data_IF_602769773041
#
_entry.id   IF_602769773041
#
_cell.length_a   1.000
_cell.length_b   1.000
_cell.length_c   1.000
_cell.angle_alpha   90.00
_cell.angle_beta   90.00
_cell.angle_gamma   90.00
#
_symmetry.space_group_name_H-M   'P 1'
#
loop_
_entity.id
_entity.type
_entity.pdbx_description
1 polymer ?
#
# COMPACT_ATOMS: atom_id res chain seq x y z
N UNK A 1 -76.89 -17.77 -18.28
CA UNK A 1 -76.76 -17.42 -17.19
C UNK A 1 -75.08 -18.40 -16.54
N UNK A 2 -74.61 -17.26 -16.11
CA UNK A 2 -73.33 -17.99 -15.34
C UNK A 2 -73.08 -17.07 -14.25
N UNK A 3 -73.43 -18.19 -13.33
CA UNK A 3 -73.22 -17.31 -11.81
C UNK A 3 -72.20 -17.05 -10.81
N UNK A 4 -72.07 -15.83 -10.99
CA UNK A 4 -70.60 -14.88 -10.64
C UNK A 4 -70.54 -15.11 -9.16
N UNK A 5 -70.06 -16.01 -8.28
CA UNK A 5 -69.64 -15.89 -7.15
C UNK A 5 -68.91 -14.50 -6.57
N UNK A 6 -69.27 -13.82 -6.31
CA UNK A 6 -69.05 -12.67 -5.79
C UNK A 6 -68.74 -13.18 -4.07
N UNK A 7 -67.44 -13.63 -3.79
CA UNK A 7 -66.80 -13.70 -2.45
C UNK A 7 -66.78 -12.17 -2.02
N UNK A 8 -67.55 -12.00 -1.31
CA UNK A 8 -67.76 -10.60 -0.33
C UNK A 8 -67.02 -11.17 0.72
N UNK A 9 -65.49 -11.23 0.89
CA UNK A 9 -64.86 -11.38 2.14
C UNK A 9 -64.84 -10.20 2.68
N UNK A 10 -66.18 -10.06 3.84
CA UNK A 10 -65.89 -9.12 5.18
C UNK A 10 -65.50 -10.15 6.26
N UNK A 11 -64.35 -10.30 5.94
CA UNK A 11 -63.18 -10.93 6.80
C UNK A 11 -62.81 -9.90 7.94
N UNK A 12 -63.83 -10.06 9.28
CA UNK A 12 -63.23 -9.62 10.49
C UNK A 12 -61.79 -8.85 10.42
N UNK A 13 -62.02 -7.46 10.61
CA UNK A 13 -60.60 -6.45 10.84
C UNK A 13 -59.81 -6.83 12.13
N UNK A 14 -58.45 -7.36 11.92
CA UNK A 14 -57.70 -7.51 12.65
C UNK A 14 -56.74 -8.60 13.24
N UNK A 15 -56.97 -9.62 12.74
CA UNK A 15 -55.94 -10.52 13.10
C UNK A 15 -55.19 -11.58 12.48
N UNK A 16 -54.88 -11.61 11.44
CA UNK A 16 -54.11 -12.39 10.33
C UNK A 16 -53.32 -11.37 9.23
N UNK A 17 -53.95 -10.55 8.69
CA UNK A 17 -53.17 -9.69 8.12
C UNK A 17 -52.88 -8.49 8.57
N UNK A 18 -52.73 -8.12 9.82
CA UNK A 18 -52.22 -7.35 10.81
C UNK A 18 -50.95 -8.01 11.38
N UNK A 19 -50.57 -9.05 12.13
CA UNK A 19 -49.97 -9.89 12.42
C UNK A 19 -48.88 -10.13 10.83
N UNK A 20 -49.51 -10.33 9.91
CA UNK A 20 -48.36 -10.59 8.49
C UNK A 20 -48.15 -9.16 7.93
N UNK A 21 -48.61 -8.50 7.93
CA UNK A 21 -48.20 -7.01 8.46
C UNK A 21 -46.98 -6.61 8.75
N UNK A 22 -46.84 -6.75 10.74
CA UNK A 22 -46.04 -6.28 11.07
C UNK A 22 -44.88 -7.16 11.28
N UNK A 23 -44.82 -8.44 10.42
CA UNK A 23 -44.11 -9.20 10.32
C UNK A 23 -43.29 -8.77 9.21
N UNK A 24 -43.99 -8.46 8.37
CA UNK A 24 -42.94 -8.21 7.08
C UNK A 24 -42.65 -6.78 7.37
N UNK A 25 -43.05 -6.26 8.32
CA UNK A 25 -42.16 -4.48 8.56
C UNK A 25 -40.98 -4.67 9.13
N UNK A 26 -41.24 -5.70 10.55
CA UNK A 26 -40.19 -6.18 11.38
C UNK A 26 -39.15 -7.09 10.78
N UNK A 27 -39.38 -7.99 10.19
CA UNK A 27 -38.47 -8.09 9.11
C UNK A 27 -37.25 -7.52 8.02
N UNK A 28 -38.52 -6.81 7.22
CA UNK A 28 -38.25 -5.55 6.81
C UNK A 28 -36.85 -4.43 6.71
N UNK A 29 -37.13 -3.97 8.38
CA UNK A 29 -36.31 -3.50 9.34
C UNK A 29 -35.06 -3.97 9.77
N UNK A 30 -35.11 -5.35 10.27
CA UNK A 30 -34.05 -6.30 10.24
C UNK A 30 -33.11 -6.52 8.73
N UNK A 31 -33.59 -6.21 7.99
CA UNK A 31 -33.08 -6.61 6.59
C UNK A 31 -32.29 -4.44 6.40
N UNK A 32 -32.56 -4.21 6.52
CA UNK A 32 -32.26 -2.72 6.55
C UNK A 32 -31.30 -2.49 7.57
N UNK A 33 -31.30 -2.68 8.60
CA UNK A 33 -29.65 -2.65 9.59
C UNK A 33 -28.90 -3.55 9.40
N UNK A 34 -29.03 -4.96 8.93
CA UNK A 34 -28.47 -5.63 8.23
C UNK A 34 -27.46 -5.30 6.76
N UNK A 35 -28.28 -4.32 6.58
CA UNK A 35 -27.56 -3.55 5.15
C UNK A 35 -27.85 -4.75 3.67
N UNK A 36 -29.20 -5.47 4.12
CA UNK A 36 -29.78 -6.08 2.75
C UNK A 36 -31.06 -5.19 2.47
N UNK A 37 -30.57 -4.23 1.68
CA UNK A 37 -31.46 -3.60 1.08
C UNK A 37 -32.63 -4.42 -0.04
N UNK A 38 -31.92 -4.87 -0.87
CA UNK A 38 -32.94 -5.63 -1.87
C UNK A 38 -33.98 -6.87 -1.04
N UNK A 39 -33.45 -7.66 0.12
CA UNK A 39 -34.69 -7.97 1.00
C UNK A 39 -35.59 -7.07 1.68
N UNK A 40 -35.38 -5.85 1.59
CA UNK A 40 -35.89 -5.18 2.77
C UNK A 40 -36.86 -4.79 1.39
N UNK A 41 -36.51 -4.32 0.44
CA UNK A 41 -37.31 -4.09 -0.81
C UNK A 41 -38.60 -5.24 -1.12
N UNK A 42 -38.13 -6.68 -1.01
CA UNK A 42 -39.12 -7.56 -1.27
C UNK A 42 -40.16 -7.58 0.06
N UNK A 43 -39.91 -7.30 1.22
CA UNK A 43 -40.11 -7.07 2.39
C UNK A 43 -41.63 -5.89 2.53
N UNK A 44 -41.15 -4.50 1.83
CA UNK A 44 -42.11 -3.47 1.72
C UNK A 44 -42.99 -3.98 0.57
N UNK A 45 -42.38 -4.55 -0.60
CA UNK A 45 -43.80 -4.71 -1.81
C UNK A 45 -44.32 -5.87 -0.90
N UNK A 46 -44.10 -6.50 -0.02
CA UNK A 46 -45.09 -7.66 0.67
C UNK A 46 -45.79 -6.74 1.86
N UNK A 47 -45.05 -5.86 2.76
CA UNK A 47 -45.96 -5.30 3.72
C UNK A 47 -46.93 -4.37 2.93
N UNK A 48 -46.98 -3.72 1.88
CA UNK A 48 -48.09 -2.63 0.86
C UNK A 48 -49.35 -3.69 0.62
N UNK A 49 -48.96 -4.67 0.04
CA UNK A 49 -49.87 -6.01 -0.22
C UNK A 49 -51.01 -6.24 1.17
N UNK A 50 -50.37 -6.62 2.67
CA UNK A 50 -51.02 -7.17 3.45
C UNK A 50 -51.21 -6.18 4.27
N UNK A 51 -50.64 -4.70 4.59
CA UNK A 51 -50.84 -3.68 5.15
C UNK A 51 -52.22 -2.57 4.69
N UNK A 52 -52.82 -2.69 5.65
CA UNK A 52 -54.58 -1.69 4.89
C UNK A 52 -54.81 -0.45 5.99
N UNK A 53 -55.61 0.42 5.94
CA UNK A 53 -55.84 1.29 6.59
C UNK A 53 -54.92 1.70 7.43
N UNK A 54 -55.01 2.00 8.49
CA UNK A 54 -53.99 2.70 9.53
C UNK A 54 -52.17 1.75 9.47
N UNK A 55 -52.16 0.79 9.27
CA UNK A 55 -50.92 0.35 9.02
C UNK A 55 -50.34 0.55 8.30
N UNK A 56 -51.17 0.47 6.80
CA UNK A 56 -50.11 1.72 5.84
C UNK A 56 -49.03 2.87 5.98
N UNK A 57 -49.45 3.33 7.16
CA UNK A 57 -48.13 4.25 7.41
C UNK A 57 -47.29 3.66 7.89
N UNK A 58 -46.86 2.12 8.34
CA UNK A 58 -46.04 1.95 8.78
C UNK A 58 -45.40 1.17 7.63
N UNK A 59 -45.88 1.13 6.45
CA UNK A 59 -45.40 0.50 5.37
C UNK A 59 -44.65 1.82 4.54
N UNK A 60 -45.29 3.02 5.06
CA UNK A 60 -44.42 3.91 4.53
C UNK A 60 -43.06 4.49 4.94
N UNK A 61 -43.05 4.53 6.69
CA UNK A 61 -42.21 4.32 7.45
C UNK A 61 -41.08 3.29 7.38
N UNK A 62 -41.20 1.86 6.75
CA UNK A 62 -40.04 1.45 5.98
C UNK A 62 -39.77 1.58 5.10
N UNK A 63 -40.58 1.76 4.56
CA UNK A 63 -40.24 2.41 2.64
C UNK A 63 -38.90 4.00 2.84
N UNK A 64 -39.40 4.95 4.12
CA UNK A 64 -38.76 5.88 4.38
C UNK A 64 -37.26 5.29 4.57
N UNK A 65 -37.25 4.14 5.45
CA UNK A 65 -35.98 3.59 6.23
C UNK A 65 -35.23 3.18 5.22
N UNK A 66 -35.97 2.86 4.19
CA UNK A 66 -34.99 1.75 2.77
C UNK A 66 -34.56 3.23 1.99
N UNK A 67 -35.16 3.93 1.93
CA UNK A 67 -34.62 5.24 0.81
C UNK A 67 -33.65 5.74 1.39
N UNK A 68 -33.50 6.21 2.83
CA UNK A 68 -32.60 6.49 4.34
C UNK A 68 -31.30 5.79 4.01
N UNK A 69 -31.40 4.60 4.55
CA UNK A 69 -30.13 3.49 4.06
C UNK A 69 -29.93 2.98 3.10
N UNK A 70 -30.32 3.27 1.54
CA UNK A 70 -30.14 3.33 0.42
C UNK A 70 -29.39 5.02 -0.22
N UNK A 71 -29.75 5.99 0.36
CA UNK A 71 -29.29 7.43 0.60
C UNK A 71 -27.50 7.16 1.18
N UNK A 72 -27.77 6.51 2.56
CA UNK A 72 -26.36 6.09 3.51
C UNK A 72 -25.48 5.68 2.71
N UNK A 73 -25.91 4.18 2.00
CA UNK A 73 -25.27 3.47 0.76
C UNK A 73 -24.13 4.05 0.01
N UNK A 74 -25.09 4.42 -0.59
CA UNK A 74 -24.52 5.47 -1.67
C UNK A 74 -23.21 6.59 -1.49
N UNK A 75 -23.96 7.06 -0.62
CA UNK A 75 -22.84 8.29 -0.14
C UNK A 75 -21.86 7.24 0.70
N UNK A 76 -21.67 6.15 2.07
CA UNK A 76 -20.72 5.66 1.88
C UNK A 76 -20.09 4.79 1.15
N UNK A 77 -20.18 4.79 0.39
CA UNK A 77 -19.58 3.91 -0.81
C UNK A 77 -18.41 5.27 -1.75
N UNK A 78 -18.99 6.20 -1.70
CA UNK A 78 -18.37 7.40 -2.16
C UNK A 78 -16.79 7.71 -1.05
N UNK A 79 -17.43 8.01 -0.19
CA UNK A 79 -16.30 7.98 1.13
C UNK A 79 -15.62 6.95 1.61
N UNK A 80 -15.87 6.35 1.19
CA UNK A 80 -15.08 4.87 1.12
C UNK A 80 -14.19 4.77 -0.07
N UNK A 81 -14.44 4.92 -1.30
CA UNK A 81 -13.62 5.18 -2.63
C UNK A 81 -12.73 6.47 -1.98
N UNK A 82 -13.03 7.44 -1.89
CA UNK A 82 -12.52 8.83 -1.88
C UNK A 82 -11.40 8.60 -0.38
N UNK A 83 -11.33 7.38 0.50
CA UNK A 83 -10.79 7.18 1.40
C UNK A 83 -9.03 6.25 1.02
N UNK A 84 -10.11 5.33 -0.08
CA UNK A 84 -8.92 4.29 -0.76
C UNK A 84 -8.07 4.86 -1.88
N UNK A 85 -8.45 6.46 -2.19
CA UNK A 85 -7.73 6.98 -3.29
C UNK A 85 -6.24 7.79 -1.97
N UNK A 86 -6.72 8.11 -0.52
CA UNK A 86 -6.08 9.44 -0.05
C UNK A 86 -4.57 8.25 0.06
N UNK A 87 -5.24 6.67 0.83
CA UNK A 87 -4.08 5.53 0.95
C UNK A 87 -3.42 5.04 -0.41
N UNK A 88 -4.27 5.07 -1.30
CA UNK A 88 -2.90 4.75 -2.73
C UNK A 88 -2.45 6.15 -2.81
N UNK A 89 -2.93 7.22 -2.34
CA UNK A 89 -1.72 8.58 -2.88
C UNK A 89 -1.33 9.01 -2.00
N UNK A 90 -0.94 7.91 -0.72
CA UNK A 90 -0.06 8.21 0.05
C UNK A 90 -0.12 9.24 1.44
N UNK A 91 -1.43 9.20 1.57
CA UNK A 91 -2.17 10.56 2.05
C UNK A 91 -2.73 9.97 3.75
N UNK A 92 -1.33 9.31 4.85
CA UNK A 92 -2.42 8.36 5.50
C UNK A 92 -3.21 9.71 6.90
N UNK A 93 -2.65 10.59 7.10
CA UNK A 93 -3.70 11.37 7.55
C UNK A 93 -4.96 11.97 7.08
N UNK A 94 -4.98 12.46 6.01
CA UNK A 94 -6.25 12.42 5.08
C UNK A 94 -6.83 11.72 5.04
N UNK A 95 -6.54 10.06 5.15
CA UNK A 95 -7.08 8.97 5.22
C UNK A 95 -7.79 8.53 6.41
N UNK A 96 -7.22 9.25 7.36
CA UNK A 96 -7.64 8.94 8.87
C UNK A 96 -8.37 9.43 9.22
N UNK A 97 -8.70 11.35 8.88
CA UNK A 97 -9.64 12.04 8.68
C UNK A 97 -11.04 11.82 8.16
N UNK A 98 -10.79 10.87 6.78
CA UNK A 98 -11.84 10.31 6.53
C UNK A 98 -12.52 9.49 6.51
N UNK A 99 -11.65 8.49 7.08
CA UNK A 99 -12.65 7.78 8.24
C UNK A 99 -13.30 8.10 9.51
N UNK A 100 -12.84 9.09 10.04
CA UNK A 100 -13.42 9.31 11.14
C UNK A 100 -14.71 10.11 10.85
N UNK A 101 -14.50 10.99 9.89
CA UNK A 101 -15.43 11.62 9.26
C UNK A 101 -16.65 10.86 8.71
N UNK A 102 -16.78 9.72 8.64
CA UNK A 102 -18.07 8.22 8.19
C UNK A 102 -18.80 8.29 9.11
N UNK A 103 -20.36 8.23 8.91
CA UNK A 103 -21.73 8.24 9.53
C UNK A 103 -21.32 6.62 10.23
N UNK A 104 -22.46 6.89 11.15
CA UNK A 104 -22.44 6.11 11.79
C UNK A 104 -22.51 4.25 11.47
N UNK A 105 -23.95 4.65 10.53
CA UNK A 105 -24.44 3.64 9.45
C UNK A 105 -23.31 3.58 8.47
N UNK A 106 -22.05 3.95 8.31
CA UNK A 106 -21.23 3.27 7.08
C UNK A 106 -19.86 3.07 8.32
N UNK A 107 -19.35 3.72 8.86
CA UNK A 107 -18.98 3.26 10.08
C UNK A 107 -18.48 1.67 10.72
N UNK A 108 -19.70 1.48 10.80
CA UNK A 108 -19.96 -0.32 10.95
C UNK A 108 -20.26 -1.23 9.84
N UNK A 109 -19.92 -0.87 8.86
CA UNK A 109 -19.88 -1.32 7.75
C UNK A 109 -18.36 -2.32 7.43
N UNK A 110 -18.38 -3.62 7.19
CA UNK A 110 -17.17 -4.53 7.03
C UNK A 110 -15.84 -4.25 6.33
N UNK A 111 -16.40 -3.82 5.42
CA UNK A 111 -15.47 -2.61 4.90
C UNK A 111 -15.09 -1.22 5.17
N UNK A 112 -15.35 -0.82 5.80
CA UNK A 112 -14.73 0.47 6.13
C UNK A 112 -14.36 -0.02 7.70
N UNK A 113 -14.25 -1.54 8.65
CA UNK A 113 -13.23 -2.18 9.54
C UNK A 113 -11.77 -2.32 8.56
N UNK A 114 -12.31 -3.22 7.40
CA UNK A 114 -11.06 -3.61 6.65
C UNK A 114 -10.12 -2.16 6.38
N UNK A 115 -10.62 -1.34 6.23
CA UNK A 115 -9.54 -0.03 5.42
C UNK A 115 -9.21 0.10 6.85
N UNK A 116 -9.74 0.67 7.85
CA UNK A 116 -9.53 1.16 9.24
C UNK A 116 -7.97 -0.30 9.65
N UNK A 117 -8.07 -1.44 9.52
CA UNK A 117 -7.08 -2.26 9.97
C UNK A 117 -6.21 -2.10 8.93
N UNK A 118 -6.00 -1.77 7.70
CA UNK A 118 -5.41 -1.55 6.29
C UNK A 118 -4.19 0.08 6.68
N UNK A 119 -5.46 1.34 6.95
CA UNK A 119 -5.14 2.17 7.32
C UNK A 119 -3.67 2.40 8.52
N UNK A 120 -4.06 1.20 10.25
CA UNK A 120 -3.53 1.40 10.79
C UNK A 120 -2.11 0.55 10.48
N UNK A 121 -2.60 -0.51 9.69
CA UNK A 121 -0.84 -1.10 9.09
C UNK A 121 0.03 -0.52 8.63
N UNK A 122 -0.38 0.37 7.82
CA UNK A 122 0.73 2.01 7.18
C UNK A 122 1.00 2.59 8.03
N UNK A 123 0.33 3.01 8.79
CA UNK A 123 0.55 3.84 10.08
C UNK A 123 1.83 2.92 10.82
N UNK A 124 1.39 2.26 11.36
CA UNK A 124 2.66 1.33 12.17
C UNK A 124 3.82 0.95 11.38
N UNK A 125 3.86 0.97 9.88
CA UNK A 125 5.03 1.00 8.81
C UNK A 125 5.43 2.14 8.72
N UNK A 126 4.79 3.15 8.91
CA UNK A 126 5.62 4.47 8.95
C UNK A 126 6.64 5.06 9.79
N UNK A 127 5.25 4.66 11.30
CA UNK A 127 6.15 4.98 12.61
C UNK A 127 7.54 3.98 12.69
N UNK A 128 6.81 2.93 12.23
CA UNK A 128 8.27 1.87 12.73
C UNK A 128 9.87 2.28 11.28
N UNK A 129 9.34 3.02 10.45
CA UNK A 129 10.39 3.73 9.33
C UNK A 129 10.85 5.21 9.88
N UNK A 130 10.16 5.59 10.46
CA UNK A 130 10.60 6.93 11.13
C UNK A 130 11.46 6.65 12.60
N UNK A 131 11.28 5.76 13.06
CA UNK A 131 12.15 5.13 14.49
C UNK A 131 14.08 5.13 13.89
N UNK A 132 14.04 4.18 12.59
CA UNK A 132 14.71 4.35 11.88
C UNK A 132 15.60 5.14 11.19
N UNK A 133 15.02 5.93 10.99
CA UNK A 133 15.41 7.58 9.97
C UNK A 133 16.05 8.00 11.54
N UNK A 134 15.58 7.99 12.97
CA UNK A 134 15.89 8.99 13.30
C UNK A 134 17.46 8.07 14.01
N UNK A 135 17.23 6.75 14.33
CA UNK A 135 18.58 6.48 14.56
C UNK A 135 19.57 6.65 13.74
N UNK A 136 19.63 6.36 12.73
CA UNK A 136 20.54 7.41 11.42
C UNK A 136 21.11 8.14 11.80
N UNK A 137 19.51 9.47 11.79
CA UNK A 137 20.20 10.62 12.30
C UNK A 137 20.93 10.65 13.43
N UNK A 138 20.77 10.10 14.61
CA UNK A 138 21.45 10.12 16.09
C UNK A 138 23.04 8.97 15.52
N UNK A 139 23.32 8.06 14.94
CA UNK A 139 24.11 7.21 14.42
C UNK A 139 24.66 8.16 13.31
N UNK A 140 24.64 9.27 12.86
CA UNK A 140 25.12 10.45 11.69
C UNK A 140 25.60 9.71 10.29
N UNK A 141 24.61 9.03 10.31
CA UNK A 141 24.50 7.80 8.79
C UNK A 141 23.18 8.65 7.76
N UNK A 142 24.29 9.77 7.10
CA UNK A 142 23.73 10.40 6.21
C UNK A 142 22.47 9.54 5.24
N UNK A 143 23.26 8.49 4.36
CA UNK A 143 22.48 7.65 3.67
C UNK A 143 21.57 6.76 3.93
N UNK A 144 21.95 6.34 5.32
CA UNK A 144 20.48 5.82 5.53
C UNK A 144 19.46 6.44 6.37
N UNK A 145 19.85 7.53 6.85
CA UNK A 145 18.76 8.92 6.82
C UNK A 145 18.00 9.45 5.62
N UNK A 146 18.62 9.19 4.70
CA UNK A 146 18.04 10.12 3.09
C UNK A 146 17.38 8.97 2.83
N UNK A 147 17.57 7.31 2.87
CA UNK A 147 16.69 6.72 2.56
C UNK A 147 15.48 5.97 2.95
N UNK A 148 15.95 6.02 4.52
CA UNK A 148 14.56 6.22 5.46
C UNK A 148 13.62 7.37 5.31
N UNK A 149 14.21 8.41 5.02
CA UNK A 149 12.50 9.59 4.40
C UNK A 149 12.25 9.54 3.31
N UNK A 150 13.27 8.98 2.25
CA UNK A 150 12.33 8.31 0.97
C UNK A 150 11.46 7.15 1.23
N UNK A 151 11.87 6.31 2.13
CA UNK A 151 10.96 4.97 2.32
C UNK A 151 9.26 5.92 2.93
N UNK A 152 9.57 6.60 4.17
CA UNK A 152 8.69 7.10 4.89
C UNK A 152 8.12 7.83 3.96
N UNK A 153 8.21 8.67 3.25
CA UNK A 153 7.51 9.35 2.02
C UNK A 153 6.95 8.38 0.68
N UNK A 154 7.46 7.29 0.70
CA UNK A 154 6.27 6.00 -0.11
C UNK A 154 5.37 5.84 0.54
N UNK A 155 5.33 5.73 1.85
CA UNK A 155 4.32 5.17 2.72
C UNK A 155 3.33 6.20 3.32
N UNK A 156 3.85 7.42 3.47
CA UNK A 156 2.99 8.32 4.01
C UNK A 156 3.85 9.97 3.69
N UNK A 157 3.00 10.47 2.67
CA UNK A 157 3.66 12.13 2.36
C UNK A 157 3.03 12.77 3.17
N UNK A 158 2.22 12.52 4.08
CA UNK A 158 1.70 13.30 4.82
C UNK A 158 2.35 13.54 6.36
N UNK A 159 3.53 12.81 6.39
CA UNK A 159 3.61 12.70 7.25
C UNK A 159 4.22 13.35 8.41
N UNK A 160 3.96 13.98 9.23
CA UNK A 160 4.11 15.38 10.15
C UNK A 160 5.35 15.89 10.64
N UNK A 161 6.44 14.84 10.25
CA UNK A 161 7.96 14.74 11.00
C UNK A 161 8.64 14.88 9.82
N UNK A 162 8.12 14.73 8.62
CA UNK A 162 9.14 14.70 7.14
C UNK A 162 10.27 16.38 7.45
N UNK A 163 9.28 17.49 7.44
CA UNK A 163 9.54 18.68 7.23
C UNK A 163 10.89 18.64 8.71
N UNK A 164 10.77 17.80 9.66
CA UNK A 164 12.28 18.19 10.91
C UNK A 164 12.78 17.16 10.34
N UNK A 165 12.75 16.10 9.62
CA UNK A 165 13.56 15.06 9.29
C UNK A 165 14.47 15.27 8.22
N UNK A 166 13.89 16.31 7.45
CA UNK A 166 15.03 16.22 6.17
C UNK A 166 15.30 17.62 6.37
N UNK A 167 14.59 18.49 7.81
CA UNK A 167 15.83 19.70 7.83
C UNK A 167 17.02 18.88 8.81
N UNK A 168 16.93 18.09 9.74
CA UNK A 168 18.15 17.15 10.45
C UNK A 168 19.34 16.72 9.33
N UNK A 169 18.78 16.03 9.00
CA UNK A 169 19.43 15.20 7.36
C UNK A 169 20.66 16.47 6.50
N UNK A 170 19.37 17.69 6.37
CA UNK A 170 20.38 18.74 5.74
C UNK A 170 21.32 19.42 6.65
N UNK A 171 21.21 19.01 8.22
CA UNK A 171 22.01 19.57 9.23
C UNK A 171 23.14 19.21 9.26
N UNK A 172 23.00 17.88 8.72
CA UNK A 172 24.08 16.50 9.30
C UNK A 172 24.61 16.57 8.25
N UNK A 173 24.84 16.64 7.16
CA UNK A 173 25.10 16.78 5.59
C UNK A 173 25.64 18.05 5.63
N UNK A 174 25.31 19.41 5.78
CA UNK A 174 26.48 20.66 6.31
C UNK A 174 27.53 20.21 7.39
N UNK A 175 26.77 20.00 8.16
CA UNK A 175 28.21 19.25 9.56
C UNK A 175 29.44 18.40 8.61
N UNK A 176 28.99 17.55 8.37
CA UNK A 176 30.22 16.63 7.20
C UNK A 176 30.57 17.13 6.22
N UNK A 177 30.15 18.21 5.37
CA UNK A 177 31.02 18.85 4.79
C UNK A 177 31.58 19.82 5.05
N UNK A 178 31.33 20.37 6.42
CA UNK A 178 31.85 21.52 7.21
C UNK A 178 33.22 20.84 7.46
N UNK A 179 33.22 19.60 8.47
CA UNK A 179 34.47 19.12 8.96
C UNK A 179 35.14 18.83 7.60
N UNK A 180 34.73 18.47 6.81
CA UNK A 180 35.55 17.65 5.27
C UNK A 180 36.45 19.00 4.90
N UNK A 181 35.84 20.33 4.98
CA UNK A 181 36.75 21.31 4.60
C UNK A 181 37.51 22.37 5.59
N UNK A 182 37.22 21.76 6.47
CA UNK A 182 38.39 21.80 7.92
C UNK A 182 39.33 21.12 8.04
N UNK A 183 39.73 19.86 7.47
CA UNK A 183 40.21 18.04 7.55
C UNK A 183 41.28 19.02 6.16
N UNK A 184 40.83 19.35 4.97
CA UNK A 184 42.64 19.97 4.32
C UNK A 184 42.90 20.58 5.13
N UNK A 185 44.65 20.20 5.01
CA UNK A 185 45.50 21.37 5.60
C UNK A 185 45.41 22.56 4.95
N UNK A 186 45.48 23.60 5.10
CA UNK A 186 45.36 24.87 4.52
C UNK A 186 46.97 24.90 4.25
N UNK A 187 47.10 24.90 2.64
CA UNK A 187 48.19 24.93 2.14
C UNK A 187 48.35 26.98 2.69
N UNK A 188 49.17 27.15 3.84
CA UNK A 188 49.02 28.55 3.57
C UNK A 188 50.12 29.29 2.83
N UNK A 189 49.06 30.19 1.97
CA UNK A 189 50.28 31.07 1.33
C UNK A 189 50.95 31.91 2.43
N UNK A 190 52.32 31.45 1.81
CA UNK A 190 53.52 31.67 2.38
C UNK A 190 53.88 33.13 1.78
N UNK A 191 53.01 34.33 2.18
CA UNK A 191 54.03 35.86 1.60
C UNK A 191 54.98 35.85 2.31
N UNK A 192 55.80 35.49 0.99
CA UNK A 192 57.40 35.92 1.43
C UNK A 192 57.72 37.25 0.83
N UNK A 193 58.23 38.32 1.01
CA UNK A 193 58.10 39.40 1.08
C UNK A 193 59.04 39.97 -0.43
N UNK A 194 58.93 41.05 -1.25
CA UNK A 194 59.79 41.38 -2.41
C UNK A 194 61.14 41.99 -2.17
N UNK A 195 62.02 41.49 -2.94
CA UNK A 195 63.04 41.70 -3.21
C UNK A 195 63.32 42.39 -5.10
N UNK A 196 63.23 43.36 -5.16
CA UNK A 196 63.87 44.14 -6.43
C UNK A 196 65.52 43.66 -6.78
N UNK A 197 65.74 42.84 -7.99
CA UNK A 197 66.98 43.48 -8.91
C UNK A 197 67.70 42.55 -9.56
N UNK A 198 67.66 43.04 -10.81
CA UNK A 198 68.14 42.28 -11.96
C UNK A 198 67.86 41.02 -12.95
N UNK A 199 67.75 41.86 -14.22
CA UNK A 199 67.78 41.09 -15.18
C UNK A 199 68.53 40.18 -16.01
N UNK A 200 68.84 39.09 -16.98
CA UNK A 200 68.44 39.41 -18.13
C UNK A 200 67.65 38.03 -18.94
N UNK A 201 67.56 38.40 -20.26
CA UNK A 201 67.10 37.70 -21.51
C UNK A 201 68.32 36.74 -21.70
N UNK A 202 67.70 35.87 -23.34
CA UNK A 202 67.30 35.40 -23.75
C UNK A 202 66.87 33.46 -24.17
N UNK A 203 66.18 33.55 -24.76
CA UNK A 203 65.95 31.72 -25.50
C UNK A 203 67.18 31.60 -26.71
N UNK A 204 66.70 30.43 -27.56
CA UNK A 204 65.93 29.66 -27.18
C UNK A 204 65.93 27.84 -27.58
N UNK A 205 64.92 26.97 -28.26
CA UNK A 205 65.20 25.69 -28.88
C UNK A 205 65.46 24.49 -28.66
N UNK A 206 64.16 23.68 -28.89
CA UNK A 206 63.85 22.23 -29.80
C UNK A 206 65.29 20.78 -29.19
N UNK A 207 64.04 19.97 -28.68
CA UNK A 207 64.18 18.75 -29.97
C UNK A 207 63.48 17.54 -29.32
N UNK A 208 62.63 16.72 -30.21
CA UNK A 208 62.28 15.41 -29.40
C UNK A 208 62.84 13.61 -29.68
N UNK A 209 63.14 12.44 -29.75
CA UNK A 209 62.04 11.97 -29.05
C UNK A 209 62.09 10.56 -28.54
N UNK A 210 61.38 9.84 -28.51
CA UNK A 210 61.66 8.25 -28.00
C UNK A 210 60.22 7.28 -27.93
N UNK A 211 59.98 6.62 -27.87
CA UNK A 211 58.92 5.95 -28.84
C UNK A 211 59.63 4.37 -27.99
N UNK A 212 59.26 3.28 -27.25
CA UNK A 212 58.74 2.19 -27.97
C UNK A 212 56.63 1.35 -27.75
N UNK A 213 56.42 0.72 -28.21
CA UNK A 213 55.46 0.00 -28.71
C UNK A 213 55.77 -1.47 -28.57
N UNK A 214 55.28 -2.76 -28.81
CA UNK A 214 53.72 -3.11 -28.56
C UNK A 214 52.88 -4.50 -28.16
N UNK A 215 51.69 -3.96 -27.42
CA UNK A 215 50.88 -5.21 -28.30
C UNK A 215 49.33 -4.53 -28.32
N UNK A 216 49.11 -5.03 -29.30
CA UNK A 216 47.27 -5.12 -30.31
C UNK A 216 46.20 -5.34 -29.15
N UNK A 217 45.45 -4.66 -29.37
CA UNK A 217 43.83 -4.92 -30.20
C UNK A 217 43.04 -5.71 -29.55
N UNK A 218 42.19 -6.07 -29.85
CA UNK A 218 40.90 -5.10 -29.55
C UNK A 218 39.83 -5.04 -28.98
N UNK A 219 39.31 -4.01 -28.45
CA UNK A 219 38.20 -3.41 -29.90
C UNK A 219 37.59 -2.20 -29.33
N UNK A 220 37.69 -0.81 -30.09
CA UNK A 220 37.34 0.60 -29.74
C UNK A 220 35.75 0.66 -30.56
N UNK A 221 35.07 1.55 -29.70
CA UNK A 221 34.10 2.16 -29.54
C UNK A 221 33.36 2.82 -31.60
N UNK A 222 32.04 2.25 -30.75
CA UNK A 222 31.13 3.30 -31.00
C UNK A 222 30.61 3.49 -32.48
N UNK A 223 29.43 2.89 -32.89
CA UNK A 223 28.28 3.37 -33.72
C UNK A 223 27.32 3.03 -32.94
N UNK A 224 26.08 4.17 -33.07
CA UNK A 224 24.78 4.16 -32.54
C UNK A 224 24.10 3.70 -33.15
N UNK A 225 23.30 2.64 -32.85
CA UNK A 225 22.13 1.93 -32.94
C UNK A 225 21.41 2.12 -31.69
N UNK A 226 20.19 2.00 -31.90
CA UNK A 226 18.69 2.06 -31.07
C UNK A 226 18.92 0.80 -30.44
N UNK A 227 19.30 0.06 -29.49
CA UNK A 227 19.54 -1.29 -28.99
C UNK A 227 17.76 -1.89 -28.65
N UNK A 228 17.50 -2.75 -29.76
CA UNK A 228 16.28 -3.15 -29.05
C UNK A 228 16.01 -3.92 -27.36
N UNK A 229 15.44 -3.07 -26.94
CA UNK A 229 14.39 -3.32 -25.28
C UNK A 229 15.23 -4.21 -24.48
N UNK A 230 15.30 -3.74 -23.02
CA UNK A 230 15.15 -4.84 -22.08
C UNK A 230 13.94 -5.65 -21.36
N UNK A 231 13.02 -5.79 -22.92
CA UNK A 231 11.82 -6.44 -22.34
C UNK A 231 12.23 -8.24 -21.96
N UNK A 232 13.25 -8.65 -22.67
CA UNK A 232 14.00 -9.93 -22.04
C UNK A 232 13.95 -10.18 -20.63
N UNK A 233 14.60 -9.05 -19.70
CA UNK A 233 15.47 -8.97 -18.63
C UNK A 233 13.86 -8.69 -17.56
N UNK A 234 13.05 -7.69 -17.95
CA UNK A 234 11.87 -7.45 -17.30
C UNK A 234 10.88 -9.06 -17.69
N UNK A 235 10.62 -9.33 -18.11
CA UNK A 235 9.94 -10.83 -18.59
C UNK A 235 10.47 -11.79 -17.76
N UNK A 236 11.49 -11.81 -17.66
CA UNK A 236 12.48 -12.61 -16.89
C UNK A 236 11.48 -12.08 -15.45
N UNK A 237 11.94 -11.42 -14.88
CA UNK A 237 11.63 -10.68 -13.46
C UNK A 237 10.64 -11.22 -13.35
N UNK A 238 9.38 -10.65 -14.66
CA UNK A 238 8.23 -11.03 -14.16
C UNK A 238 7.86 -12.73 -14.01
N UNK A 239 8.35 -13.25 -14.60
CA UNK A 239 8.24 -14.44 -14.27
C UNK A 239 8.97 -14.96 -13.07
N UNK A 240 9.88 -14.07 -12.77
CA UNK A 240 10.19 -15.05 -11.24
C UNK A 240 9.67 -14.30 -10.07
N UNK A 241 8.87 -13.35 -10.15
CA UNK A 241 7.79 -12.79 -9.32
C UNK A 241 6.67 -13.37 -9.19
N UNK A 242 6.02 -14.39 -10.43
CA UNK A 242 5.05 -15.18 -10.69
C UNK A 242 5.33 -16.33 -9.59
N UNK A 243 6.74 -16.78 -9.80
CA UNK A 243 7.10 -17.90 -9.36
C UNK A 243 7.17 -17.81 -7.82
N UNK A 244 7.26 -16.77 -7.37
CA UNK A 244 7.57 -16.07 -5.73
C UNK A 244 6.27 -15.70 -5.19
N UNK A 245 5.02 -15.71 -6.24
CA UNK A 245 3.83 -15.27 -5.78
C UNK A 245 3.13 -16.90 -5.30
N UNK A 246 3.55 -17.28 -6.60
CA UNK A 246 2.81 -19.30 -6.12
C UNK A 246 3.86 -20.47 -5.57
N UNK A 247 4.60 -20.12 -4.82
CA UNK A 247 5.95 -20.32 -3.64
C UNK A 247 4.96 -20.44 -2.61
N UNK A 248 4.54 -18.49 -2.29
CA UNK A 248 4.17 -18.25 -1.14
C UNK A 248 2.51 -18.36 -0.84
N UNK A 249 1.93 -18.87 -1.94
CA UNK A 249 0.50 -19.71 -1.79
C UNK A 249 0.44 -21.29 -1.23
N UNK A 250 1.78 -21.65 -2.24
CA UNK A 250 2.04 -23.49 -2.19
C UNK A 250 2.22 -23.84 -0.39
N UNK A 251 3.03 -22.10 0.16
CA UNK A 251 3.45 -22.46 1.81
C UNK A 251 2.19 -22.11 2.23
N UNK A 252 1.20 -21.27 2.41
CA UNK A 252 -0.01 -20.97 2.91
C UNK A 252 -0.94 -22.17 2.81
N UNK A 253 -0.79 -23.11 1.78
CA UNK A 253 -1.87 -24.13 1.34
C UNK A 253 -1.14 -25.29 2.38
N UNK A 254 -0.07 -25.13 3.51
CA UNK A 254 1.01 -26.46 3.88
C UNK A 254 1.40 -27.58 2.56
N UNK A 255 1.67 -27.25 1.57
CA UNK A 255 2.55 -27.69 0.11
C UNK A 255 3.53 -27.48 -0.14
N UNK A 256 4.73 -27.92 0.92
CA UNK A 256 5.72 -27.78 1.09
C UNK A 256 6.75 -27.86 0.02
N UNK A 257 6.69 -29.08 -0.89
CA UNK A 257 7.49 -29.98 -1.83
C UNK A 257 7.09 -28.67 -3.08
N UNK A 258 5.59 -28.37 -3.40
CA UNK A 258 5.37 -27.44 -4.09
C UNK A 258 5.87 -26.14 -3.75
N UNK A 259 6.02 -25.73 -2.86
CA UNK A 259 6.77 -23.91 -2.63
C UNK A 259 8.22 -24.56 -2.93
N UNK A 260 8.82 -25.31 -2.64
CA UNK A 260 10.52 -25.19 -2.81
C UNK A 260 10.74 -25.47 -4.28
N UNK A 261 9.55 -26.30 -4.82
CA UNK A 261 9.93 -26.17 -6.35
C UNK A 261 9.64 -24.87 -7.47
N UNK A 262 8.88 -24.00 -6.81
CA UNK A 262 8.88 -22.87 -7.10
C UNK A 262 9.33 -21.65 -7.01
N UNK A 263 10.40 -21.81 -5.47
CA UNK A 263 10.96 -21.46 -5.45
C UNK A 263 12.60 -21.59 -5.93
N UNK A 264 12.70 -22.92 -6.45
CA UNK A 264 13.95 -23.18 -7.35
C UNK A 264 13.74 -22.87 -8.76
N UNK A 265 12.43 -22.95 -9.29
CA UNK A 265 11.97 -22.19 -10.31
C UNK A 265 12.70 -20.72 -10.71
N UNK A 266 12.10 -20.28 -9.39
CA UNK A 266 12.27 -18.44 -9.66
C UNK A 266 14.33 -18.13 -9.06
N UNK A 267 14.74 -18.87 -8.50
CA UNK A 267 15.89 -18.96 -8.14
C UNK A 267 16.83 -19.40 -9.36
N UNK A 268 16.29 -19.80 -10.33
CA UNK A 268 16.62 -20.29 -11.72
C UNK A 268 17.05 -18.84 -12.68
N UNK A 269 15.74 -18.31 -12.82
CA UNK A 269 15.13 -17.29 -13.47
C UNK A 269 16.26 -15.54 -12.87
N UNK A 270 16.12 -15.86 -11.77
CA UNK A 270 16.33 -14.24 -10.88
C UNK A 270 17.69 -14.77 -9.56
N UNK A 271 18.20 -15.20 -9.73
CA UNK A 271 19.38 -15.86 -8.77
C UNK A 271 19.84 -14.46 -7.43
N UNK A 272 19.40 -13.29 -7.74
CA UNK A 272 20.03 -12.41 -7.14
C UNK A 272 18.93 -11.81 -6.16
N UNK A 273 18.29 -12.61 -6.13
CA UNK A 273 16.67 -12.14 -5.67
C UNK A 273 16.35 -12.46 -4.04
N UNK A 274 16.72 -11.34 -2.64
CA UNK A 274 16.69 -11.48 -1.42
C UNK A 274 15.25 -12.19 -1.22
N UNK A 275 14.49 -12.26 -1.84
CA UNK A 275 12.84 -12.89 -1.58
C UNK A 275 13.03 -14.16 -1.13
N UNK A 276 14.15 -15.11 -2.22
CA UNK A 276 14.39 -16.48 -2.43
C UNK A 276 14.99 -17.07 -1.07
N UNK A 277 15.75 -16.33 -0.38
CA UNK A 277 16.21 -16.44 0.88
C UNK A 277 15.41 -16.34 2.09
N UNK A 278 15.07 -15.72 2.35
CA UNK A 278 13.97 -15.21 3.11
C UNK A 278 12.35 -16.43 2.65
N UNK A 279 11.89 -16.19 2.11
CA UNK A 279 11.13 -17.24 1.61
C UNK A 279 11.78 -19.30 1.98
N UNK A 280 12.63 -19.23 1.26
CA UNK A 280 13.39 -20.91 1.87
C UNK A 280 13.55 -20.76 2.93
N UNK A 281 13.64 -19.73 3.99
CA UNK A 281 14.33 -20.03 5.60
C UNK A 281 12.46 -20.23 6.30
N UNK A 282 11.82 -19.27 5.25
CA UNK A 282 9.96 -19.92 6.15
C UNK A 282 9.28 -21.06 5.53
N UNK A 283 9.73 -21.64 4.21
CA UNK A 283 9.60 -22.75 4.33
C UNK A 283 10.24 -24.24 5.20
N UNK A 284 11.08 -23.84 5.72
CA UNK A 284 11.88 -24.87 6.38
C UNK A 284 11.68 -25.23 7.46
N UNK A 285 11.11 -23.37 8.64
CA UNK A 285 10.45 -23.13 9.06
C UNK A 285 8.96 -23.56 9.76
N UNK A 286 8.57 -23.25 8.59
CA UNK A 286 6.67 -23.47 8.65
C UNK A 286 6.69 -25.43 8.35
N UNK A 287 7.64 -25.92 7.32
CA UNK A 287 7.75 -27.53 7.61
C UNK A 287 8.17 -28.16 8.66
N UNK A 288 9.43 -27.52 9.77
CA UNK A 288 9.53 -28.40 10.74
C UNK A 288 8.51 -28.02 11.78
N UNK A 289 7.48 -27.36 11.93
CA UNK A 289 6.93 -26.32 12.71
C UNK A 289 5.46 -27.62 12.50
N UNK A 290 5.20 -27.99 11.43
CA UNK A 290 3.75 -29.04 11.35
C UNK A 290 4.28 -30.19 11.24
N UNK A 291 5.70 -30.52 11.42
CA UNK A 291 6.51 -32.18 11.53
C UNK A 291 6.26 -32.37 13.35
N UNK A 292 6.73 -30.68 13.92
CA UNK A 292 6.65 -30.80 15.50
C UNK A 292 5.17 -30.86 15.57
N UNK A 293 3.95 -30.60 15.08
CA UNK A 293 2.53 -30.55 15.48
C UNK A 293 1.66 -31.73 15.10
N UNK A 294 2.31 -32.28 14.00
CA UNK A 294 1.99 -33.93 13.80
C UNK A 294 2.62 -35.21 15.08
N UNK A 295 4.00 -34.70 15.37
CA UNK A 295 4.58 -35.48 16.07
C UNK A 295 4.63 -35.35 17.96
N UNK A 296 4.02 -34.28 17.91
CA UNK A 296 3.42 -34.28 19.23
C UNK A 296 2.10 -34.31 19.45
N UNK A 297 1.29 -35.68 18.98
CA UNK A 297 0.16 -36.00 19.08
C UNK A 297 0.47 -36.85 20.40
N UNK A 298 -0.96 -36.59 21.60
CA UNK A 298 -0.72 -37.47 22.52
C UNK A 298 -2.02 -37.81 22.29
#
# INVERSE_FOLDING_TARGET
>A
MLAAVIAYMNGKPGGKNASACNDAIDSGLKLVANGSLDGARQKLATAKNVCTGKSSAKADDLQAAISKAGAASGGCQRSVRAIERHIDGHQLQSAAKGVAALDADCAGASTVDQLRKQLARQQAAAASVQVGVRQALDGKDAVAAQNGIGRLEAIDREAPELPQLKGDLQALSAATAAAAAAATPSEAPVSTPAVLETAPVPAPARVAPREPVPARAVERAAVAEAAPADNGAAMRNEMALSFLRDAERSLAEGKFDAAKTYLDSARRIDPANARIDSLSRRIRERERQVLQTETTIK
#
